data_IF_025140476290
#
_entry.id   IF_025140476290
#
_cell.length_a   1.000
_cell.length_b   1.000
_cell.length_c   1.000
_cell.angle_alpha   90.00
_cell.angle_beta   90.00
_cell.angle_gamma   90.00
#
_symmetry.space_group_name_H-M   'P 1'
#
loop_
_entity.id
_entity.type
_entity.pdbx_description
1 polymer ?
#
# COMPACT_ATOMS: atom_id res chain seq x y z
N UNK A 1 6.04 -12.46 40.58
CA UNK A 1 6.77 -12.64 39.72
C UNK A 1 6.10 -12.69 38.16
N UNK A 2 5.21 -13.06 38.01
CA UNK A 2 5.04 -13.37 36.83
C UNK A 2 4.68 -11.88 35.54
N UNK A 3 4.03 -10.89 36.64
CA UNK A 3 3.34 -9.21 36.07
C UNK A 3 4.89 -8.43 35.52
N UNK A 4 6.41 -8.68 36.11
CA UNK A 4 7.14 -8.05 36.36
C UNK A 4 7.96 -8.27 34.62
N UNK A 5 7.60 -9.99 34.42
CA UNK A 5 8.17 -10.07 32.85
C UNK A 5 7.35 -9.85 32.01
N UNK A 6 5.99 -9.74 31.85
CA UNK A 6 4.51 -8.67 30.89
C UNK A 6 4.99 -7.26 30.91
N UNK A 7 5.42 -6.71 31.92
CA UNK A 7 5.53 -5.62 31.99
C UNK A 7 6.88 -4.90 30.81
N UNK A 8 7.86 -6.09 30.66
CA UNK A 8 9.41 -5.65 30.44
C UNK A 8 8.62 -6.07 29.01
N UNK A 9 8.24 -7.16 28.98
CA UNK A 9 7.95 -7.87 27.21
C UNK A 9 7.12 -6.54 26.62
N UNK A 10 6.09 -6.06 27.45
CA UNK A 10 5.18 -4.67 27.13
C UNK A 10 6.33 -3.54 26.73
N UNK A 11 7.04 -3.32 27.12
CA UNK A 11 8.00 -2.17 26.77
C UNK A 11 8.86 -2.35 25.87
N UNK A 12 9.52 -3.34 25.79
CA UNK A 12 10.23 -3.84 24.69
C UNK A 12 9.29 -3.64 23.41
N UNK A 13 7.98 -3.99 23.27
CA UNK A 13 7.64 -4.15 22.20
C UNK A 13 6.92 -2.66 22.03
N UNK A 14 6.38 -1.58 22.66
CA UNK A 14 6.58 -0.38 22.54
C UNK A 14 7.66 0.43 22.41
N UNK A 15 8.51 0.11 22.65
CA UNK A 15 9.91 0.97 21.91
C UNK A 15 10.46 0.40 20.26
N UNK A 16 9.95 -0.81 20.07
CA UNK A 16 9.65 -1.38 18.72
C UNK A 16 8.92 -0.64 18.18
N UNK A 17 7.46 -0.33 18.56
CA UNK A 17 6.33 0.45 17.59
C UNK A 17 6.89 1.73 17.60
N UNK A 18 7.72 2.55 18.69
CA UNK A 18 7.80 3.80 18.75
C UNK A 18 8.91 4.06 17.75
N UNK A 19 9.82 2.95 17.58
CA UNK A 19 11.05 2.92 16.35
C UNK A 19 10.32 3.01 15.23
N UNK A 20 9.19 1.76 14.86
CA UNK A 20 8.80 1.56 13.17
C UNK A 20 7.67 3.16 13.00
N UNK A 21 7.10 3.69 13.89
CA UNK A 21 6.58 4.74 14.19
C UNK A 21 7.11 6.13 13.91
N UNK A 22 8.12 6.32 14.29
CA UNK A 22 8.68 7.00 14.29
C UNK A 22 9.18 7.18 12.28
N UNK A 23 10.31 6.25 12.05
CA UNK A 23 10.45 5.44 10.46
C UNK A 23 9.43 5.73 9.22
N UNK A 24 8.07 5.61 10.03
CA UNK A 24 6.55 5.68 9.27
C UNK A 24 6.13 6.86 9.11
N UNK A 25 6.99 7.90 9.46
CA UNK A 25 6.07 8.83 10.21
C UNK A 25 6.91 10.15 9.28
N UNK A 26 8.33 9.60 9.44
CA UNK A 26 9.80 10.36 8.23
C UNK A 26 9.08 9.93 6.61
N UNK A 27 8.62 9.01 6.32
CA UNK A 27 8.66 8.09 4.78
C UNK A 27 7.07 9.01 4.48
N UNK A 28 6.47 9.08 5.15
CA UNK A 28 4.99 9.66 4.85
C UNK A 28 5.14 11.06 4.91
N UNK A 29 6.35 11.60 5.66
CA UNK A 29 6.33 13.26 5.15
C UNK A 29 7.15 13.47 3.33
N UNK A 30 7.88 12.11 3.15
CA UNK A 30 9.06 12.38 1.91
C UNK A 30 7.28 11.85 1.04
N UNK A 31 6.68 11.23 1.29
CA UNK A 31 5.79 10.68 0.40
C UNK A 31 4.17 10.72 0.99
N UNK A 32 3.42 11.29 0.35
CA UNK A 32 1.94 11.58 0.96
C UNK A 32 0.76 10.84 0.71
N UNK A 33 1.32 9.40 1.13
CA UNK A 33 0.55 8.03 0.56
C UNK A 33 0.26 7.43 2.29
N UNK A 34 -1.01 7.09 2.13
CA UNK A 34 -1.26 5.51 3.21
C UNK A 34 -1.02 4.36 3.50
N UNK A 35 -0.89 4.05 4.27
CA UNK A 35 -0.30 2.63 4.54
C UNK A 35 -1.35 1.54 3.61
N UNK A 36 -2.72 2.02 3.28
CA UNK A 36 -3.26 1.10 2.43
C UNK A 36 -2.98 1.19 0.43
N UNK A 37 -2.33 2.80 0.52
CA UNK A 37 -1.74 3.41 -0.74
C UNK A 37 -0.69 2.37 -0.89
N UNK A 38 0.13 3.11 0.19
CA UNK A 38 1.48 2.13 -0.24
C UNK A 38 1.43 0.19 -0.53
N UNK A 39 0.61 -0.09 0.30
CA UNK A 39 0.45 -1.66 -0.16
C UNK A 39 0.12 -1.71 -1.86
N UNK A 40 -0.98 -1.01 -2.29
CA UNK A 40 -0.95 -0.98 -3.54
C UNK A 40 0.10 -1.14 -4.41
N UNK A 41 1.11 0.25 -3.72
CA UNK A 41 1.92 0.19 -4.91
C UNK A 41 3.24 -0.94 -4.59
N UNK A 42 2.98 -1.80 -3.56
CA UNK A 42 4.04 -2.86 -2.92
C UNK A 42 3.25 -4.55 -3.74
N UNK A 43 2.17 -4.46 -4.45
CA UNK A 43 1.43 -5.45 -4.92
C UNK A 43 1.71 -5.02 -6.16
N UNK A 44 1.69 -3.54 -7.04
CA UNK A 44 2.02 -3.51 -8.07
C UNK A 44 3.62 -3.71 -8.76
N UNK A 45 3.89 -3.71 -7.54
CA UNK A 45 5.52 -3.80 -8.01
C UNK A 45 5.99 -4.86 -8.02
N UNK A 46 5.57 -6.21 -7.58
CA UNK A 46 5.44 -7.62 -8.17
C UNK A 46 4.78 -8.20 -9.21
N UNK A 47 4.03 -7.73 -10.21
CA UNK A 47 3.39 -8.17 -10.91
C UNK A 47 3.28 -7.17 -12.41
N UNK A 48 3.44 -7.63 -13.50
CA UNK A 48 3.48 -6.76 -15.13
C UNK A 48 2.07 -6.07 -15.07
N UNK A 49 1.27 -6.13 -14.14
CA UNK A 49 0.19 -5.65 -14.48
C UNK A 49 -1.47 -6.34 -14.11
N UNK A 50 -2.07 -5.69 -13.18
CA UNK A 50 -2.77 -6.25 -12.25
C UNK A 50 -4.22 -5.40 -12.82
N UNK A 51 -5.21 -6.36 -12.87
CA UNK A 51 -6.72 -5.48 -12.97
C UNK A 51 -6.97 -5.31 -11.36
N UNK A 52 -8.57 -4.08 -11.33
CA UNK A 52 -8.81 -4.01 -10.43
C UNK A 52 -9.45 -5.20 -9.19
N UNK A 53 -9.93 -5.92 -9.96
CA UNK A 53 -10.75 -7.33 -9.16
C UNK A 53 -9.45 -7.96 -8.29
N UNK A 54 -8.45 -8.36 -9.31
CA UNK A 54 -7.73 -9.03 -8.46
C UNK A 54 -6.79 -8.30 -7.57
N UNK A 55 -6.82 -7.00 -7.61
CA UNK A 55 -5.80 -6.00 -6.75
C UNK A 55 -7.07 -5.93 -5.55
N UNK A 56 -8.49 -5.87 -5.39
CA UNK A 56 -9.29 -5.82 -4.60
C UNK A 56 -9.09 -7.01 -3.85
N UNK A 57 -9.19 -8.33 -4.64
CA UNK A 57 -8.95 -9.40 -3.82
C UNK A 57 -7.98 -9.63 -2.87
N UNK A 58 -6.36 -9.61 -3.61
CA UNK A 58 -5.16 -9.41 -2.73
C UNK A 58 -5.45 -8.27 -1.27
N UNK A 59 -5.81 -7.29 -1.81
CA UNK A 59 -6.24 -6.39 -0.64
C UNK A 59 -7.27 -6.37 0.16
N UNK A 60 -8.37 -7.84 -0.01
CA UNK A 60 -8.98 -8.00 1.16
C UNK A 60 -10.30 -6.99 1.14
N UNK A 61 -10.86 -5.61 0.08
CA UNK A 61 -11.10 -4.94 0.54
C UNK A 61 -12.16 -4.76 -1.08
N UNK A 62 -13.23 -3.68 -0.61
CA UNK A 62 -14.07 -3.92 -0.96
C UNK A 62 -13.66 -2.64 -2.79
N UNK A 63 -14.58 -3.00 -3.50
CA UNK A 63 -14.01 -2.30 -5.00
C UNK A 63 -14.39 -0.62 -5.02
N UNK A 64 -15.26 -0.02 -4.52
CA UNK A 64 -14.88 1.12 -3.98
C UNK A 64 -13.99 1.93 -3.40
N UNK A 65 -13.86 1.05 -1.98
CA UNK A 65 -12.05 1.80 -1.60
C UNK A 65 -11.34 1.20 -2.55
N UNK A 66 -11.16 0.03 -3.42
CA UNK A 66 -9.57 -0.08 -3.89
C UNK A 66 -9.65 1.39 -4.96
N UNK A 67 -10.57 1.51 -6.27
CA UNK A 67 -10.84 1.99 -6.75
C UNK A 67 -10.38 4.00 -6.79
N UNK A 68 -10.87 3.85 -5.21
CA UNK A 68 -10.31 5.31 -4.27
C UNK A 68 -9.37 5.84 -4.07
N UNK A 69 -8.44 4.16 -3.36
CA UNK A 69 -6.97 4.23 -3.63
C UNK A 69 -6.30 4.50 -5.16
N UNK A 70 -6.85 3.92 -5.98
CA UNK A 70 -5.70 3.96 -7.47
C UNK A 70 -6.16 5.19 -7.90
N UNK A 71 -7.56 5.81 -7.49
CA UNK A 71 -7.35 7.08 -8.64
C UNK A 71 -6.44 8.05 -7.60
N UNK A 72 -6.66 8.08 -6.10
CA UNK A 72 -5.56 9.16 -5.77
C UNK A 72 -3.90 8.80 -6.22
N UNK A 73 -4.01 7.49 -5.99
CA UNK A 73 -2.13 7.18 -6.79
C UNK A 73 -2.34 7.62 -7.99
N UNK A 74 -3.24 7.53 -8.80
CA UNK A 74 -2.91 7.61 -9.60
C UNK A 74 -2.54 9.39 -10.35
N UNK A 75 -3.85 10.39 -9.26
CA UNK A 75 -3.87 11.68 -9.25
C UNK A 75 -2.43 11.77 -9.00
N UNK A 76 -1.65 11.33 -8.13
CA UNK A 76 0.10 11.30 -7.47
C UNK A 76 0.92 11.24 -8.31
N UNK A 77 0.65 10.44 -9.58
CA UNK A 77 1.41 10.00 -10.75
C UNK A 77 2.44 8.92 -10.66
N UNK A 78 1.70 8.06 -9.38
CA UNK A 78 2.48 6.89 -9.03
C UNK A 78 1.98 5.44 -9.55
N UNK A 79 1.03 5.20 -10.25
CA UNK A 79 0.29 4.77 -10.86
C UNK A 79 -0.09 5.19 -12.21
N UNK A 80 -0.61 3.97 -13.52
CA UNK A 80 -0.89 3.84 -14.68
C UNK A 80 -2.11 3.39 -14.44
N UNK A 81 -2.63 3.85 -15.72
CA UNK A 81 -4.19 3.03 -15.99
C UNK A 81 -4.22 2.48 -17.42
N UNK A 82 -4.42 1.55 -17.66
CA UNK A 82 -4.22 1.53 -19.21
C UNK A 82 -5.62 0.36 -19.85
N UNK A 83 -6.18 0.46 -20.64
CA UNK A 83 -6.91 -0.75 -21.02
C UNK A 83 -6.58 -2.15 -21.41
N UNK A 84 -6.77 -3.03 -20.57
CA UNK A 84 -6.41 -4.27 -20.68
C UNK A 84 -5.73 -4.52 -22.53
N UNK A 85 -4.89 -5.60 -22.80
CA UNK A 85 -4.33 -5.95 -24.02
C UNK A 85 -5.26 -7.07 -24.27
N UNK A 86 -5.83 -7.92 -23.32
CA UNK A 86 -6.82 -8.91 -23.33
C UNK A 86 -8.06 -8.53 -23.38
N UNK A 87 -8.71 -7.66 -22.68
CA UNK A 87 -9.93 -6.96 -22.77
C UNK A 87 -10.19 -5.46 -22.60
N UNK A 88 -10.85 -5.25 -23.72
CA UNK A 88 -10.60 -3.21 -23.54
C UNK A 88 -11.85 -3.33 -22.45
N UNK A 89 -12.55 -4.26 -21.86
CA UNK A 89 -13.66 -3.54 -20.35
C UNK A 89 -12.65 -3.94 -19.60
N UNK A 90 -11.99 -4.19 -19.58
CA UNK A 90 -10.85 -4.68 -18.37
C UNK A 90 -9.63 -3.12 -18.17
N UNK A 91 -9.46 -2.80 -17.18
CA UNK A 91 -8.28 -1.57 -16.97
C UNK A 91 -7.33 -2.05 -16.47
N UNK A 92 -5.78 -2.16 -16.51
CA UNK A 92 -4.97 -2.71 -15.96
C UNK A 92 -4.39 -1.56 -15.22
N UNK A 93 -3.81 -1.85 -14.10
CA UNK A 93 -2.57 -1.06 -12.94
C UNK A 93 -1.68 -1.76 -13.44
N UNK A 94 -0.35 -0.48 -13.22
CA UNK A 94 1.18 -0.29 -13.25
C UNK A 94 1.46 0.39 -12.56
N UNK A 95 2.66 0.50 -11.87
CA UNK A 95 3.54 1.30 -11.44
C UNK A 95 3.78 2.10 -12.86
N UNK A 96 3.82 3.58 -12.60
CA UNK A 96 4.91 4.96 -13.14
C UNK A 96 6.28 4.67 -12.85
N UNK A 97 6.80 5.50 -13.71
CA UNK A 97 7.91 5.22 -13.42
C UNK A 97 8.59 5.89 -12.11
N UNK A 98 7.82 6.98 -11.63
CA UNK A 98 7.38 7.47 -10.51
C UNK A 98 7.47 7.09 -9.51
N UNK A 99 6.07 5.76 -9.79
CA UNK A 99 6.06 4.77 -8.41
C UNK A 99 7.36 3.34 -8.29
N UNK A 100 8.35 3.28 -9.07
CA UNK A 100 9.46 2.62 -9.41
C UNK A 100 10.37 3.22 -8.60
N UNK A 101 10.80 4.32 -8.66
CA UNK A 101 11.67 5.29 -8.30
C UNK A 101 11.63 5.48 -6.40
#
# INVERSE_FOLDING_TARGET
MAGGAAAVAAREAIEVLEVLWSHGRDLAAIAPVSASQLRVLYILAGDDGINLRTLGDELGSAPSAVSRMCDRLHALGFIQRTPSTASRREVELRLSDKGVA
#
